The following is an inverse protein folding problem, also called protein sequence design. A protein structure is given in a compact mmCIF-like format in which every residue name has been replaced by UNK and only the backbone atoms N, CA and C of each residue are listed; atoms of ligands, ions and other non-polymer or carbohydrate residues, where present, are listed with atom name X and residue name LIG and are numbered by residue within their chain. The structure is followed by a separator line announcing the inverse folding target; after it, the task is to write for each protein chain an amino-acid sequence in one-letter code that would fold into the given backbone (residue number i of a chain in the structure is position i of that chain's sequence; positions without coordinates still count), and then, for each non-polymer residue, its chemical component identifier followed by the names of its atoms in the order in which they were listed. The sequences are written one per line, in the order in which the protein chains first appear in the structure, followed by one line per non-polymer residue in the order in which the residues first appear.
data_IF_340789428727
#
_entry.id   IF_340789428727
#
_cell.length_a   1.000
_cell.length_b   1.000
_cell.length_c   1.000
_cell.angle_alpha   90.00
_cell.angle_beta   90.00
_cell.angle_gamma   90.00
#
_symmetry.space_group_name_H-M   'P 1'
#
loop_
_entity.id
_entity.type
_entity.pdbx_description
1 polymer ?
#
# COMPACT_ATOMS: atom_id res chain seq x y z
N UNK A 1 32.72 1.76 -41.00
CA UNK A 1 32.95 2.19 -39.29
C UNK A 1 31.20 2.74 -39.58
N UNK A 2 30.73 2.37 -37.97
CA UNK A 2 29.67 3.35 -37.32
C UNK A 2 28.06 3.59 -37.54
N UNK A 3 27.40 2.58 -37.74
CA UNK A 3 26.36 2.82 -36.91
C UNK A 3 25.22 3.98 -36.21
N UNK A 4 23.95 3.40 -36.84
CA UNK A 4 22.95 3.86 -35.78
C UNK A 4 23.27 5.25 -35.06
N UNK A 5 21.56 5.88 -35.97
CA UNK A 5 20.59 6.28 -34.43
C UNK A 5 19.23 6.15 -35.74
N UNK A 6 18.42 5.07 -35.57
CA UNK A 6 16.97 4.57 -35.90
C UNK A 6 16.36 5.54 -34.86
N UNK A 7 15.79 6.91 -34.61
CA UNK A 7 14.85 7.45 -33.77
C UNK A 7 13.16 6.86 -33.61
N UNK A 8 13.17 5.72 -33.01
CA UNK A 8 12.13 4.30 -33.12
C UNK A 8 11.26 5.48 -31.72
N UNK A 9 10.54 6.37 -32.31
CA UNK A 9 8.97 7.07 -31.63
C UNK A 9 8.68 5.72 -31.04
N UNK A 10 8.49 5.95 -29.76
CA UNK A 10 8.07 4.58 -28.92
C UNK A 10 7.05 5.40 -28.44
N UNK A 11 5.57 5.44 -29.11
CA UNK A 11 4.16 6.00 -29.51
C UNK A 11 3.93 5.56 -27.83
N UNK A 12 3.95 6.31 -27.02
CA UNK A 12 3.21 6.10 -25.32
C UNK A 12 1.95 5.65 -25.84
N UNK A 13 1.51 4.40 -25.62
CA UNK A 13 0.39 4.01 -25.69
C UNK A 13 -0.24 4.19 -24.54
N UNK A 14 -1.03 5.22 -23.97
CA UNK A 14 -1.59 5.97 -23.34
C UNK A 14 -3.09 4.94 -23.07
N UNK A 15 -2.95 3.80 -23.15
CA UNK A 15 -4.03 2.94 -22.41
C UNK A 15 -4.91 3.63 -21.61
N UNK A 16 -5.78 4.98 -22.39
CA UNK A 16 -7.39 5.11 -21.72
C UNK A 16 -8.09 3.93 -21.52
N UNK A 17 -8.44 3.58 -20.28
CA UNK A 17 -8.68 2.41 -19.78
C UNK A 17 -8.58 2.07 -18.45
N UNK A 18 -9.04 2.63 -16.99
CA UNK A 18 -8.90 3.04 -15.58
C UNK A 18 -9.57 1.63 -15.39
N UNK A 19 -9.36 0.54 -15.42
CA UNK A 19 -9.75 -0.86 -14.35
C UNK A 19 -8.43 -0.89 -13.72
N UNK A 20 -8.97 -0.81 -12.70
CA UNK A 20 -8.29 -1.78 -11.40
C UNK A 20 -7.42 -2.90 -11.57
N UNK A 21 -6.72 -3.28 -11.50
CA UNK A 21 -6.38 -4.78 -12.18
C UNK A 21 -7.16 -5.72 -11.05
N UNK A 22 -7.60 -7.11 -11.34
CA UNK A 22 -8.21 -7.87 -10.41
C UNK A 22 -6.58 -8.87 -10.65
N UNK A 23 -5.68 -8.33 -10.99
CA UNK A 23 -4.39 -8.46 -11.35
C UNK A 23 -3.26 -7.92 -10.35
N UNK A 24 -3.92 -7.17 -9.84
CA UNK A 24 -2.90 -5.94 -9.22
C UNK A 24 -1.52 -6.45 -8.76
N UNK A 25 -1.57 -7.58 -8.20
CA UNK A 25 -0.49 -8.59 -7.36
C UNK A 25 0.77 -9.19 -8.96
N UNK A 26 -0.06 -8.98 -9.79
CA UNK A 26 1.18 -9.37 -11.15
C UNK A 26 1.69 -7.67 -11.71
N UNK A 27 1.18 -6.55 -10.80
CA UNK A 27 1.53 -5.23 -11.88
C UNK A 27 3.18 -5.08 -11.03
N UNK A 28 4.16 -4.39 -11.78
CA UNK A 28 5.73 -4.34 -11.03
C UNK A 28 5.49 -3.22 -10.52
N UNK A 29 6.35 -3.24 -9.45
CA UNK A 29 6.36 -2.36 -8.33
C UNK A 29 7.08 -1.37 -8.64
N UNK A 30 6.77 0.04 -8.64
CA UNK A 30 7.02 1.24 -8.87
C UNK A 30 7.48 2.15 -7.62
N UNK A 31 8.88 2.86 -7.47
CA UNK A 31 8.99 4.02 -6.40
C UNK A 31 8.17 4.73 -6.72
N UNK A 32 7.38 5.49 -5.67
CA UNK A 32 6.75 6.75 -5.48
C UNK A 32 7.35 7.49 -4.19
N UNK A 33 7.37 9.15 -4.68
CA UNK A 33 8.13 9.61 -3.83
C UNK A 33 7.16 10.76 -3.69
N UNK A 34 6.97 11.01 -1.85
CA UNK A 34 5.66 12.02 -1.38
C UNK A 34 6.25 12.92 -0.36
N UNK A 35 5.28 13.98 -0.03
CA UNK A 35 5.78 14.36 1.39
C UNK A 35 4.53 14.83 1.97
N UNK A 36 4.44 14.31 3.37
CA UNK A 36 3.42 14.51 4.24
C UNK A 36 3.42 15.04 5.22
N UNK A 37 2.58 16.40 6.05
CA UNK A 37 3.12 17.12 7.03
C UNK A 37 4.80 17.31 7.01
N UNK A 38 5.32 17.84 5.96
CA UNK A 38 6.77 18.00 6.24
C UNK A 38 7.62 17.20 5.79
N UNK A 39 7.18 15.57 5.96
CA UNK A 39 8.10 14.76 5.66
C UNK A 39 8.06 14.38 4.46
N UNK A 40 9.51 13.61 4.28
CA UNK A 40 9.41 13.30 2.67
C UNK A 40 9.78 11.89 2.87
N UNK A 41 9.12 11.11 1.90
CA UNK A 41 9.65 9.51 2.13
C UNK A 41 9.21 9.05 0.74
N UNK A 42 9.31 7.90 0.52
CA UNK A 42 9.23 7.12 -1.07
C UNK A 42 8.53 5.66 -0.20
N UNK A 43 8.13 4.75 -1.42
CA UNK A 43 7.20 3.59 -0.94
C UNK A 43 7.28 2.75 -2.32
N UNK A 44 7.44 1.32 -2.63
CA UNK A 44 7.12 0.70 -3.83
C UNK A 44 5.46 0.44 -3.68
N UNK A 45 4.60 0.57 -4.70
CA UNK A 45 3.44 -0.01 -4.84
C UNK A 45 3.35 -0.47 -6.17
N UNK A 46 2.07 -0.86 -6.17
CA UNK A 46 1.99 -1.93 -7.91
C UNK A 46 1.67 -0.50 -8.78
N UNK A 47 2.02 -0.36 -9.64
CA UNK A 47 2.11 0.26 -11.03
C UNK A 47 0.77 0.58 -11.01
N UNK A 48 0.51 2.14 -11.20
CA UNK A 48 -0.98 2.71 -12.20
C UNK A 48 -1.94 2.39 -11.23
N UNK A 49 -1.54 2.26 -9.46
CA UNK A 49 -2.26 3.35 -8.42
C UNK A 49 -2.33 4.42 -8.84
N UNK A 50 -3.18 5.68 -8.34
CA UNK A 50 -3.50 6.76 -8.34
C UNK A 50 -3.49 7.55 -7.04
N UNK A 51 -2.86 8.36 -6.43
CA UNK A 51 -3.15 9.31 -5.85
C UNK A 51 -4.72 9.50 -5.50
N UNK A 52 -4.86 9.38 -4.34
CA UNK A 52 -6.24 9.60 -4.04
C UNK A 52 -6.38 11.36 -2.93
N UNK A 53 -7.33 11.98 -2.75
CA UNK A 53 -7.20 12.88 -2.02
C UNK A 53 -7.91 12.82 -0.47
N UNK A 54 -7.11 12.77 0.27
CA UNK A 54 -6.99 12.57 1.86
C UNK A 54 -6.24 13.42 2.73
N UNK A 55 -7.26 14.56 3.93
CA UNK A 55 -6.41 15.14 4.58
C UNK A 55 -5.77 14.54 5.45
N UNK A 56 -5.82 13.10 5.75
CA UNK A 56 -5.19 12.72 7.10
C UNK A 56 -4.11 11.71 6.28
N UNK A 57 -4.17 11.31 4.81
CA UNK A 57 -2.91 10.86 4.76
C UNK A 57 -2.55 10.98 3.14
N UNK A 58 -1.29 10.63 2.41
CA UNK A 58 -1.70 10.84 1.21
C UNK A 58 -1.66 9.06 0.60
N UNK A 59 -3.00 8.90 0.30
CA UNK A 59 -3.72 7.70 -0.27
C UNK A 59 -3.32 7.30 -1.54
N UNK A 60 -2.97 5.55 -1.92
CA UNK A 60 -2.92 5.67 -3.15
C UNK A 60 -3.75 4.39 -3.35
N UNK A 61 -4.26 3.87 -4.28
CA UNK A 61 -5.25 2.97 -5.19
C UNK A 61 -6.05 3.12 -6.13
N UNK A 62 -6.26 1.55 -6.51
CA UNK A 62 -6.77 1.65 -7.67
C UNK A 62 -7.98 2.03 -8.36
N UNK A 63 -8.48 3.14 -9.19
CA UNK A 63 -9.64 3.41 -9.61
C UNK A 63 -10.46 2.57 -10.65
N UNK A 64 -11.61 2.58 -10.38
CA UNK A 64 -12.40 2.30 -12.15
C UNK A 64 -13.77 2.94 -11.76
N UNK A 65 -13.76 3.62 -12.71
CA UNK A 65 -15.38 4.28 -13.43
C UNK A 65 -16.07 3.02 -14.17
N UNK A 66 -17.41 3.01 -13.61
CA UNK A 66 -18.39 1.96 -14.26
C UNK A 66 -19.81 2.63 -14.14
N UNK A 67 -20.13 3.14 -15.68
CA UNK A 67 -21.18 4.58 -15.34
C UNK A 67 -20.99 5.53 -14.57
N UNK A 68 -21.58 5.65 -13.83
CA UNK A 68 -21.50 7.03 -13.02
C UNK A 68 -20.93 6.92 -11.64
N UNK A 69 -20.46 5.79 -11.24
CA UNK A 69 -20.02 5.32 -10.35
C UNK A 69 -18.64 4.73 -10.59
N UNK A 70 -17.76 5.80 -9.30
CA UNK A 70 -16.17 5.21 -8.81
C UNK A 70 -16.13 4.00 -7.99
N UNK A 71 -15.41 2.89 -8.49
CA UNK A 71 -15.05 1.89 -7.99
C UNK A 71 -13.75 2.07 -7.33
N UNK A 72 -13.45 1.62 -5.43
CA UNK A 72 -11.72 1.74 -5.41
C UNK A 72 -11.79 -0.10 -5.20
N UNK A 73 -10.46 -0.29 -5.46
CA UNK A 73 -9.97 -1.60 -5.87
C UNK A 73 -8.82 -1.88 -4.38
N UNK A 74 -8.56 -3.02 -3.88
CA UNK A 74 -7.74 -3.42 -2.92
C UNK A 74 -6.29 -3.77 -4.04
N UNK A 75 -5.37 -3.54 -3.51
CA UNK A 75 -4.90 -2.77 -2.14
C UNK A 75 -5.18 -1.54 -2.07
N UNK A 76 -5.62 -0.58 -0.71
CA UNK A 76 -5.29 0.66 -0.38
C UNK A 76 -4.44 0.62 0.17
N UNK A 77 -3.67 1.66 -0.23
CA UNK A 77 -1.67 2.18 0.69
C UNK A 77 -1.87 3.52 0.99
N UNK A 78 -2.08 3.58 2.31
CA UNK A 78 -2.04 5.40 2.64
C UNK A 78 -1.21 5.36 3.75
N UNK A 79 -0.01 6.68 3.26
CA UNK A 79 1.03 6.79 4.17
C UNK A 79 0.69 8.32 4.59
N UNK A 80 0.64 8.06 5.81
CA UNK A 80 0.71 8.88 7.27
C UNK A 80 2.06 9.63 7.92
N UNK A 81 1.51 10.48 8.87
CA UNK A 81 2.61 10.51 10.05
C UNK A 81 1.97 10.77 11.21
N UNK A 82 2.82 10.11 12.40
CA UNK A 82 2.18 10.40 13.92
C UNK A 82 3.94 11.19 14.87
N UNK A 83 3.10 11.87 15.19
CA UNK A 83 4.44 12.53 16.33
C UNK A 83 4.97 11.39 17.35
N UNK A 84 4.00 10.06 17.51
CA UNK A 84 4.54 9.36 18.54
C UNK A 84 5.24 7.95 17.81
N UNK A 85 6.65 7.37 18.40
CA UNK A 85 7.06 6.24 17.93
C UNK A 85 6.23 5.21 18.77
N UNK A 86 5.29 4.44 18.15
CA UNK A 86 4.54 3.10 18.93
C UNK A 86 5.36 2.45 18.84
N UNK A 87 5.68 1.46 19.88
CA UNK A 87 6.35 -0.06 20.06
C UNK A 87 5.41 -0.98 19.25
N UNK A 88 5.72 -2.05 18.74
CA UNK A 88 4.75 -3.24 18.25
C UNK A 88 3.72 -3.63 19.65
N UNK A 89 4.40 -4.16 20.75
CA UNK A 89 3.74 -3.82 21.76
C UNK A 89 2.62 -3.15 22.69
N UNK A 90 3.48 -1.93 21.95
CA UNK A 90 1.65 -1.10 22.91
C UNK A 90 0.86 -0.67 21.46
N UNK A 91 1.39 -0.99 20.25
CA UNK A 91 0.23 -0.66 18.90
C UNK A 91 -0.96 -2.33 19.66
N UNK A 92 -0.37 -3.92 19.80
CA UNK A 92 -0.80 -5.13 20.25
C UNK A 92 -1.65 -4.68 21.36
N UNK A 93 -1.38 -3.86 22.49
CA UNK A 93 -2.54 -3.62 23.57
C UNK A 93 -3.53 -3.14 23.17
N UNK A 94 -3.43 -1.71 21.89
CA UNK A 94 -4.46 -0.68 21.41
C UNK A 94 -5.50 -1.55 20.50
N UNK A 95 -4.52 -2.77 20.11
CA UNK A 95 -5.40 -3.54 19.35
C UNK A 95 -6.93 -4.55 19.83
N UNK A 96 -7.97 -4.62 19.37
CA UNK A 96 -8.57 -5.73 20.34
C UNK A 96 -8.07 -7.24 20.06
N UNK A 97 -7.94 -7.44 19.09
CA UNK A 97 -7.72 -8.39 18.07
C UNK A 97 -6.37 -9.16 17.95
N UNK A 98 -6.05 -10.70 18.26
CA UNK A 98 -4.86 -11.39 17.48
C UNK A 98 -4.22 -10.85 15.86
N UNK A 99 -3.58 -10.24 15.94
CA UNK A 99 -2.50 -10.13 14.79
C UNK A 99 -2.58 -11.65 14.25
N UNK A 100 -2.84 -11.92 12.85
CA UNK A 100 -2.47 -12.37 11.84
C UNK A 100 -0.98 -12.76 11.59
N UNK A 101 -0.55 -11.37 11.82
CA UNK A 101 1.35 -11.41 11.50
C UNK A 101 1.47 -10.24 11.90
N UNK A 102 2.90 -10.44 12.84
CA UNK A 102 3.92 -9.35 13.24
C UNK A 102 5.20 -9.29 13.16
N UNK A 103 6.01 -8.25 13.01
CA UNK A 103 7.24 -8.20 13.14
C UNK A 103 7.50 -7.02 13.66
N UNK A 104 8.83 -7.15 14.72
CA UNK A 104 9.65 -5.87 14.70
C UNK A 104 10.91 -5.88 13.71
N UNK A 105 11.11 -4.55 13.54
CA UNK A 105 12.19 -4.43 12.98
C UNK A 105 13.37 -3.27 13.71
N UNK A 106 14.73 -3.06 13.44
CA UNK A 106 15.23 -1.88 13.80
C UNK A 106 14.92 -0.77 13.84
N UNK A 107 13.61 -0.18 12.73
CA UNK A 107 13.53 0.87 12.02
C UNK A 107 12.08 1.16 12.57
N UNK A 108 11.73 0.08 13.42
CA UNK A 108 9.95 0.50 12.94
C UNK A 108 9.22 -0.77 13.63
N UNK A 109 8.07 -1.14 12.91
CA UNK A 109 7.31 -2.77 13.01
C UNK A 109 5.86 -2.53 12.15
N UNK A 110 5.64 -3.81 11.84
CA UNK A 110 4.41 -4.21 11.31
C UNK A 110 3.77 -5.18 11.85
N UNK A 111 2.13 -4.82 11.74
CA UNK A 111 1.07 -5.94 12.49
C UNK A 111 0.18 -6.01 11.17
N UNK A 112 -0.64 -6.96 11.17
CA UNK A 112 -2.25 -7.40 10.29
C UNK A 112 -2.58 -8.20 11.16
N UNK A 113 -4.15 -7.66 10.44
CA UNK A 113 -5.21 -8.18 11.47
C UNK A 113 -6.07 -8.48 10.47
N UNK A 114 -6.90 -9.23 10.53
CA UNK A 114 -8.32 -10.10 9.81
C UNK A 114 -9.20 -8.98 10.89
N UNK A 115 -10.22 -8.27 9.63
CA UNK A 115 -10.56 -6.93 9.85
C UNK A 115 -11.75 -7.38 10.52
N UNK A 116 -11.71 -7.19 11.91
CA UNK A 116 -13.19 -7.81 12.68
C UNK A 116 -14.80 -7.64 12.09
N UNK A 117 -15.31 -6.50 11.74
CA UNK A 117 -16.24 -6.25 11.09
C UNK A 117 -16.46 -7.59 9.66
N UNK A 118 -15.41 -8.35 8.90
CA UNK A 118 -15.85 -9.07 8.39
C UNK A 118 -14.63 -10.36 8.21
N UNK A 119 -14.21 -10.96 9.73
CA UNK A 119 -14.10 -11.74 10.04
C UNK A 119 -14.46 -13.32 8.98
N UNK A 120 -13.95 -13.95 9.01
CA UNK A 120 -14.06 -15.06 8.36
C UNK A 120 -13.85 -15.12 6.66
N UNK A 121 -13.41 -13.47 6.20
CA UNK A 121 -14.17 -13.02 5.06
C UNK A 121 -12.57 -13.21 4.18
N UNK A 122 -11.37 -13.19 4.88
CA UNK A 122 -10.33 -12.88 4.31
C UNK A 122 -9.95 -11.52 3.87
N UNK A 123 -10.51 -10.43 4.79
CA UNK A 123 -10.47 -9.38 4.95
C UNK A 123 -9.42 -8.70 5.85
N UNK A 124 -8.41 -8.22 5.75
CA UNK A 124 -7.09 -7.73 6.58
C UNK A 124 -6.92 -6.39 6.44
N UNK A 125 -6.30 -5.91 7.39
CA UNK A 125 -5.39 -4.47 7.63
C UNK A 125 -4.05 -4.69 8.08
N UNK A 126 -3.54 -3.62 7.51
CA UNK A 126 -2.11 -4.00 7.43
C UNK A 126 -1.42 -2.87 8.25
N UNK A 127 -0.81 -2.66 9.10
CA UNK A 127 -0.40 -1.25 9.71
C UNK A 127 0.99 -1.26 10.28
N UNK A 128 1.76 -0.57 9.63
CA UNK A 128 3.19 -0.65 9.62
C UNK A 128 4.18 0.60 9.89
N UNK A 129 4.63 1.28 10.93
CA UNK A 129 5.50 2.55 11.62
C UNK A 129 6.85 1.85 11.00
N UNK A 130 7.34 3.38 10.60
CA UNK A 130 8.42 3.56 10.18
C UNK A 130 9.06 4.85 11.17
N UNK A 131 9.93 4.65 12.18
CA UNK A 131 10.51 5.66 12.87
C UNK A 131 11.35 6.91 12.26
N UNK A 132 11.20 7.64 12.26
CA UNK A 132 12.30 8.93 11.31
C UNK A 132 12.28 10.10 13.19
N UNK A 133 13.26 10.04 13.50
CA UNK A 133 13.29 10.66 14.95
C UNK A 133 12.39 11.20 15.81
N UNK A 134 12.01 11.17 16.60
CA UNK A 134 11.09 11.83 17.69
C UNK A 134 9.76 11.06 16.95
N UNK A 135 9.18 11.28 15.68
CA UNK A 135 8.07 10.80 15.07
C UNK A 135 8.18 9.20 14.12
N UNK A 136 7.28 8.84 13.54
CA UNK A 136 7.11 7.88 12.58
C UNK A 136 6.23 8.05 11.25
N UNK A 137 6.99 7.69 10.32
CA UNK A 137 5.55 7.27 9.02
C UNK A 137 5.08 6.17 9.07
N UNK A 138 4.18 6.25 8.75
CA UNK A 138 2.86 5.10 8.78
C UNK A 138 2.31 4.84 7.50
N UNK A 139 2.55 3.41 7.22
CA UNK A 139 1.63 2.66 5.94
C UNK A 139 0.24 2.22 7.16
N UNK A 140 -0.72 2.30 6.27
CA UNK A 140 -1.80 1.59 6.78
C UNK A 140 -2.21 0.60 5.22
N UNK A 141 -3.02 -0.54 5.02
CA UNK A 141 -3.48 -0.90 3.65
C UNK A 141 -4.52 -1.66 4.47
N UNK A 142 -5.49 -1.97 3.52
CA UNK A 142 -6.05 -3.13 3.74
C UNK A 142 -5.92 -3.97 2.01
N UNK A 143 -6.63 -4.90 2.62
CA UNK A 143 -6.35 -5.89 0.64
C UNK A 143 -7.60 -7.25 1.55
N UNK A 144 -8.39 -7.68 0.78
CA UNK A 144 -9.55 -8.13 0.36
C UNK A 144 -9.33 -9.32 -0.41
N UNK A 145 -10.85 -9.83 -0.69
CA UNK A 145 -9.99 -10.96 -1.82
C UNK A 145 -11.15 -10.30 -2.63
N UNK A 146 -10.54 -10.22 -4.23
CA UNK A 146 -10.95 -9.74 -5.13
C UNK A 146 -12.10 -10.97 -6.28
N UNK A 147 -11.56 -11.88 -5.70
CA UNK A 147 -12.75 -13.45 -6.22
C UNK A 147 -12.97 -14.20 -5.37
N UNK A 148 -14.66 -14.78 -5.36
CA UNK A 148 -14.90 -16.11 -4.35
C UNK A 148 -13.62 -16.54 -4.22
N UNK A 149 -13.35 -17.39 -3.08
CA UNK A 149 -12.41 -18.26 -2.69
C UNK A 149 -11.08 -17.92 -2.69
N UNK A 150 -10.69 -16.35 -3.36
CA UNK A 150 -9.02 -16.54 -2.53
C UNK A 150 -8.68 -16.31 -1.58
N UNK A 151 -7.67 -16.66 -1.08
CA UNK A 151 -6.74 -16.90 -0.03
C UNK A 151 -5.76 -15.30 0.35
N UNK A 152 -6.57 -14.65 0.63
CA UNK A 152 -6.06 -13.66 0.80
C UNK A 152 -4.53 -13.62 2.11
N UNK A 153 -4.94 -14.00 2.58
CA UNK A 153 -3.63 -14.21 3.96
C UNK A 153 -2.62 -15.12 3.48
N UNK A 154 -2.35 -15.75 2.96
CA UNK A 154 -1.33 -16.42 2.04
C UNK A 154 -0.70 -16.07 0.58
N UNK A 155 -1.60 -15.23 -0.20
CA UNK A 155 -1.16 -15.07 -1.38
C UNK A 155 -0.94 -13.48 -0.82
N UNK A 156 -1.80 -12.53 -0.72
CA UNK A 156 -2.06 -11.25 -1.22
C UNK A 156 -1.27 -10.27 0.13
N UNK A 157 -1.89 -10.71 1.58
CA UNK A 157 -1.23 -9.76 2.50
C UNK A 157 -0.11 -9.94 2.55
N UNK A 158 1.25 -10.90 2.40
CA UNK A 158 2.67 -10.92 2.60
C UNK A 158 2.88 -9.89 1.38
N UNK A 159 2.30 -9.65 0.32
CA UNK A 159 2.70 -8.13 -0.61
C UNK A 159 2.44 -7.37 -0.12
N UNK A 160 1.36 -6.95 0.20
CA UNK A 160 1.17 -5.82 0.84
C UNK A 160 2.10 -5.44 2.06
N UNK A 161 2.08 -6.67 3.30
CA UNK A 161 2.70 -5.96 4.21
C UNK A 161 4.83 -5.64 3.27
N UNK A 162 4.95 -6.58 2.32
CA UNK A 162 6.58 -5.85 1.81
C UNK A 162 6.49 -4.40 1.40
N UNK A 163 5.30 -4.12 0.68
CA UNK A 163 5.03 -2.55 0.02
C UNK A 163 5.01 -1.97 1.26
N UNK A 164 4.05 -1.69 2.66
CA UNK A 164 4.24 -0.86 3.85
C UNK A 164 6.05 -1.07 4.45
N UNK A 165 6.27 -1.93 4.37
CA UNK A 165 7.86 -1.89 4.80
C UNK A 165 9.01 -1.61 3.96
N UNK A 166 8.30 -1.69 2.20
CA UNK A 166 9.29 -0.70 1.61
C UNK A 166 9.54 1.25 2.04
N UNK A 167 8.33 1.22 2.35
CA UNK A 167 8.23 2.63 3.39
C UNK A 167 9.78 3.60 3.90
N UNK A 168 10.05 4.19 3.50
CA UNK A 168 11.34 4.59 4.05
C UNK A 168 10.96 6.47 3.88
N UNK A 169 12.05 7.19 4.90
CA UNK A 169 12.22 8.45 5.14
C UNK A 169 13.40 8.83 4.06
N UNK A 170 13.30 10.27 3.58
CA UNK A 170 13.83 10.55 2.35
C UNK A 170 14.56 12.02 3.00
#
# INVERSE_FOLDING_TARGET
MRTFLAALLVASVVGCGGGGPTHWQEQPLETIEGTFKGHTYSIEIPKGMVKGSDTYSDEYQYKAKRGDELYVFAPSISVGWTDKKENLGDRLKSEKETPVHQEQTADGHIAAFENSAYKGKEDYVVYAQRYVGEGALTCNARVYPMKKGENVKAKLLPLVQKMCLSLKAK
#
